data_IF_812533078557
#
_entry.id   IF_812533078557
#
_cell.length_a   1.000
_cell.length_b   1.000
_cell.length_c   1.000
_cell.angle_alpha   90.00
_cell.angle_beta   90.00
_cell.angle_gamma   90.00
#
_symmetry.space_group_name_H-M   'P 1'
#
loop_
_entity.id
_entity.type
_entity.pdbx_description
1 polymer ?
#
# COMPACT_ATOMS: atom_id res chain seq x y z
N UNK A 1 3.19 -0.73 8.55
CA UNK A 1 3.12 0.75 9.27
C UNK A 1 1.89 0.81 10.37
N UNK A 2 2.25 1.76 11.19
CA UNK A 2 1.14 2.14 12.28
C UNK A 2 0.42 2.84 11.02
N UNK A 3 -0.71 3.06 11.47
CA UNK A 3 -1.56 4.37 10.33
C UNK A 3 -1.86 5.18 10.71
N UNK A 4 -1.22 6.58 10.41
CA UNK A 4 -1.32 7.94 11.04
C UNK A 4 -1.85 8.81 10.30
N UNK A 5 -3.13 9.30 10.61
CA UNK A 5 -4.59 10.34 9.23
C UNK A 5 -3.48 10.91 8.70
N UNK A 6 -3.89 11.25 7.27
CA UNK A 6 -3.13 12.54 6.81
C UNK A 6 -1.78 12.04 6.49
N UNK A 7 -0.89 10.99 6.93
CA UNK A 7 0.40 10.51 6.92
C UNK A 7 0.06 10.17 5.29
N UNK A 8 1.54 10.17 3.99
CA UNK A 8 1.77 9.93 2.72
C UNK A 8 1.76 8.45 2.90
N UNK A 9 1.33 7.24 2.72
CA UNK A 9 1.47 5.78 2.85
C UNK A 9 2.52 5.30 1.65
N UNK A 10 2.57 6.00 0.09
CA UNK A 10 3.30 5.64 -1.20
C UNK A 10 3.32 6.95 -1.61
N UNK A 11 4.04 7.18 -2.43
CA UNK A 11 4.27 8.39 -4.00
C UNK A 11 4.53 7.35 -4.97
N UNK A 12 3.61 7.53 -6.34
CA UNK A 12 4.28 6.62 -7.73
C UNK A 12 4.52 7.94 -8.52
N UNK A 13 6.12 8.10 -8.85
CA UNK A 13 5.98 9.19 -10.02
C UNK A 13 6.20 8.14 -11.19
N UNK A 14 5.41 8.95 -12.16
CA UNK A 14 5.91 8.28 -13.43
C UNK A 14 6.66 8.95 -14.25
N UNK A 15 8.28 8.69 -14.69
CA UNK A 15 8.90 9.31 -15.11
C UNK A 15 8.75 9.16 -17.03
N UNK A 16 8.18 8.37 -17.64
CA UNK A 16 7.35 8.06 -18.84
C UNK A 16 6.41 7.07 -18.73
N UNK A 17 5.07 7.42 -19.85
CA UNK A 17 3.77 7.10 -19.99
C UNK A 17 3.80 6.29 -21.59
N UNK A 18 3.96 5.79 -22.53
CA UNK A 18 3.85 5.27 -23.86
C UNK A 18 2.73 4.02 -24.02
N UNK A 19 2.37 4.25 -25.08
CA UNK A 19 1.29 2.54 -25.42
C UNK A 19 1.93 1.40 -25.04
N UNK A 20 3.30 1.37 -24.77
CA UNK A 20 3.74 0.01 -24.26
C UNK A 20 3.91 -0.34 -23.18
N UNK A 21 3.95 0.64 -22.42
CA UNK A 21 4.16 0.66 -20.57
C UNK A 21 4.43 1.99 -20.24
N UNK A 22 4.83 1.90 -19.07
CA UNK A 22 5.22 2.76 -18.10
C UNK A 22 6.63 2.49 -17.34
N UNK A 23 7.35 3.46 -16.93
CA UNK A 23 8.31 3.96 -16.40
C UNK A 23 7.99 4.59 -15.03
N UNK A 24 8.01 3.70 -14.02
CA UNK A 24 7.50 4.41 -12.28
C UNK A 24 8.92 3.68 -11.84
N UNK A 25 8.49 4.95 -10.69
CA UNK A 25 9.48 4.77 -9.05
C UNK A 25 8.22 4.99 -8.28
N UNK A 26 8.17 3.69 -7.54
CA UNK A 26 7.06 3.80 -6.04
C UNK A 26 8.22 3.77 -4.87
N UNK A 27 7.74 5.04 -4.16
CA UNK A 27 8.48 5.44 -2.88
C UNK A 27 7.39 4.83 -1.65
N UNK A 28 7.39 3.62 -1.29
CA UNK A 28 6.58 3.17 0.15
C UNK A 28 7.23 3.78 1.90
N UNK A 29 6.66 4.16 2.09
CA UNK A 29 6.55 4.43 3.65
C UNK A 29 6.91 2.94 4.36
N UNK A 30 8.21 2.89 5.35
CA UNK A 30 8.97 1.53 6.01
C UNK A 30 8.60 2.31 7.00
N UNK A 31 9.07 1.18 8.27
CA UNK A 31 8.86 1.25 9.57
C UNK A 31 9.74 2.01 10.41
N UNK A 32 9.78 2.88 11.58
CA UNK A 32 10.81 3.47 12.25
C UNK A 32 11.33 5.19 11.18
N UNK A 33 10.01 5.37 9.96
CA UNK A 33 9.98 6.96 9.55
C UNK A 33 11.41 6.50 8.27
N UNK A 34 11.39 5.66 7.53
CA UNK A 34 12.41 4.93 6.94
C UNK A 34 10.89 5.30 5.79
N UNK A 35 12.30 5.24 4.51
CA UNK A 35 11.08 5.16 3.25
C UNK A 35 12.18 4.00 2.43
N UNK A 36 11.37 2.96 1.59
CA UNK A 36 11.71 2.44 0.53
C UNK A 36 11.55 2.93 -0.95
N UNK A 37 12.15 3.04 -1.91
CA UNK A 37 12.03 3.56 -3.14
C UNK A 37 12.59 2.24 -4.36
N UNK A 38 11.56 1.61 -5.25
CA UNK A 38 11.44 0.70 -6.05
C UNK A 38 11.21 1.28 -7.38
N UNK A 39 12.22 1.08 -8.55
CA UNK A 39 11.85 1.20 -9.73
C UNK A 39 11.15 0.18 -10.95
N UNK A 40 10.43 0.48 -11.28
CA UNK A 40 9.08 -0.57 -12.19
C UNK A 40 9.27 -0.06 -13.96
N UNK A 41 9.40 -1.09 -14.40
CA UNK A 41 8.91 -1.24 -15.88
C UNK A 41 7.70 -2.13 -15.50
N UNK A 42 6.18 -1.01 -15.82
CA UNK A 42 5.24 -1.69 -16.23
C UNK A 42 4.47 -1.48 -16.99
N UNK A 43 3.99 -2.61 -17.68
CA UNK A 43 2.85 -2.81 -18.86
C UNK A 43 1.74 -2.03 -18.93
N UNK A 44 1.79 -1.62 -20.50
CA UNK A 44 0.57 -0.76 -20.08
C UNK A 44 -1.03 -0.85 -20.00
N UNK A 45 -1.64 0.56 -19.84
CA UNK A 45 -2.97 0.01 -18.80
C UNK A 45 -2.97 1.15 -18.04
N UNK A 46 -3.73 1.21 -16.58
CA UNK A 46 -3.82 1.85 -15.49
C UNK A 46 -2.95 0.73 -14.63
N UNK A 47 -2.04 1.95 -13.54
CA UNK A 47 -1.66 1.38 -12.59
C UNK A 47 -2.58 1.53 -11.41
N UNK A 48 -2.60 0.03 -10.41
CA UNK A 48 -2.93 0.33 -9.21
C UNK A 48 -2.11 -0.22 -8.35
N UNK A 49 -2.11 0.63 -6.93
CA UNK A 49 -1.50 -0.10 -5.91
C UNK A 49 -2.46 -0.94 -4.53
N UNK A 50 -2.16 -2.21 -4.56
CA UNK A 50 -2.57 -3.20 -3.84
C UNK A 50 -2.07 -2.84 -1.87
N UNK A 51 -2.85 -3.15 -1.26
CA UNK A 51 -2.99 -2.38 0.11
C UNK A 51 -3.64 -3.72 0.77
N UNK A 52 -2.98 -3.79 1.71
CA UNK A 52 -3.41 -4.78 3.08
C UNK A 52 -3.45 -3.96 4.28
N UNK A 53 -4.77 -3.92 4.76
CA UNK A 53 -5.04 -3.48 6.35
C UNK A 53 -5.24 -4.66 7.24
N UNK A 54 -4.84 -3.79 8.62
CA UNK A 54 -4.84 -4.64 9.86
C UNK A 54 -5.62 -3.82 10.42
N UNK A 55 -6.66 -4.54 11.07
CA UNK A 55 -7.76 -3.57 12.49
C UNK A 55 -7.39 -3.81 13.48
N UNK A 56 -6.67 -3.88 14.69
CA UNK A 56 -6.62 -4.39 15.66
C UNK A 56 -7.46 -3.93 17.06
N UNK A 57 -8.08 -4.74 17.75
CA UNK A 57 -9.41 -4.63 18.98
C UNK A 57 -8.60 -4.94 19.83
N UNK A 58 -9.19 -4.65 21.68
CA UNK A 58 -8.78 -4.72 22.35
C UNK A 58 -7.47 -4.53 22.73
N UNK A 59 -6.78 -5.73 23.79
CA UNK A 59 -5.33 -5.22 24.56
C UNK A 59 -4.41 -5.36 23.56
N UNK A 60 -4.05 -5.85 22.38
CA UNK A 60 -3.04 -5.65 21.41
C UNK A 60 -3.25 -4.27 20.99
N UNK A 61 -4.19 -3.43 20.68
CA UNK A 61 -3.88 -2.25 20.42
C UNK A 61 -3.33 -1.32 21.22
N UNK A 62 -3.12 -1.58 22.17
CA UNK A 62 -2.66 -0.87 23.35
C UNK A 62 -0.87 -0.68 22.83
N UNK A 63 -0.27 -1.98 22.15
CA UNK A 63 1.03 -2.45 22.11
C UNK A 63 1.59 -2.32 20.49
N UNK A 64 0.37 -2.21 19.75
CA UNK A 64 0.53 -2.05 17.84
C UNK A 64 -0.26 -1.15 17.63
N UNK A 65 -0.96 -0.56 17.94
CA UNK A 65 -1.43 1.07 17.59
C UNK A 65 -3.32 -0.10 17.04
N UNK A 66 -4.65 0.54 16.53
CA UNK A 66 -5.41 0.03 16.47
C UNK A 66 -5.54 -0.23 14.70
N UNK A 67 -4.78 0.33 13.96
CA UNK A 67 -4.65 0.17 12.38
C UNK A 67 -3.11 0.08 12.30
N UNK A 68 -3.06 -0.87 11.01
CA UNK A 68 -1.78 -1.08 10.43
C UNK A 68 -1.91 -1.01 8.75
N UNK A 69 -1.10 -0.70 8.56
CA UNK A 69 -1.28 -0.73 6.85
C UNK A 69 0.25 -1.45 6.15
N UNK A 70 0.22 -2.06 5.05
CA UNK A 70 1.29 -2.04 4.15
C UNK A 70 0.81 -2.31 2.62
N UNK A 71 2.00 -1.49 1.62
CA UNK A 71 1.74 -2.01 0.44
C UNK A 71 2.40 -3.41 -0.14
N UNK A 72 1.12 -4.21 -0.99
CA UNK A 72 1.73 -5.08 -1.23
C UNK A 72 1.72 -5.65 -2.60
N UNK A 73 1.32 -5.05 -3.12
CA UNK A 73 1.68 -5.16 -4.97
C UNK A 73 1.43 -3.74 -5.77
N UNK A 74 2.26 -3.93 -6.37
CA UNK A 74 1.85 -3.33 -8.00
C UNK A 74 1.26 -3.57 -8.93
N UNK A 75 -0.46 -3.08 -9.71
CA UNK A 75 -0.62 -4.08 -10.83
C UNK A 75 -0.62 -3.08 -12.08
N UNK A 76 -0.35 -3.55 -13.23
CA UNK A 76 -0.89 -2.61 -14.01
C UNK A 76 -0.58 -3.55 -15.20
N UNK A 77 -1.62 -3.16 -16.86
CA UNK A 77 -1.56 -4.07 -17.63
C UNK A 77 -2.42 -5.85 -17.33
N UNK A 78 -2.76 -5.93 -16.00
CA UNK A 78 -3.27 -7.21 -15.60
C UNK A 78 -1.87 -8.27 -15.13
N UNK A 79 -1.03 -7.37 -14.62
CA UNK A 79 0.22 -7.98 -14.67
C UNK A 79 0.48 -7.62 -12.96
N UNK A 80 0.67 -8.22 -12.14
CA UNK A 80 0.80 -8.03 -10.57
C UNK A 80 1.99 -8.43 -10.04
N UNK A 81 2.70 -7.12 -9.69
CA UNK A 81 4.52 -7.29 -8.78
C UNK A 81 3.88 -7.03 -7.22
N UNK A 82 4.19 -8.14 -7.03
CA UNK A 82 4.70 -8.27 -5.28
C UNK A 82 5.89 -7.68 -4.52
N UNK A 83 5.18 -6.54 -3.77
CA UNK A 83 6.40 -5.93 -2.81
C UNK A 83 6.60 -6.96 -1.54
N UNK A 84 7.85 -7.41 -1.20
CA UNK A 84 8.44 -8.24 -0.30
C UNK A 84 8.75 -7.23 1.15
N UNK A 85 7.48 -6.32 1.18
CA UNK A 85 7.48 -5.80 2.87
C UNK A 85 7.04 -7.19 3.77
N UNK A 86 7.63 -6.74 5.14
CA UNK A 86 7.47 -7.92 5.93
C UNK A 86 5.94 -7.38 6.35
N UNK A 87 5.36 -8.78 6.81
CA UNK A 87 4.08 -8.88 7.05
C UNK A 87 3.67 -8.35 8.52
N UNK A 88 5.08 -8.09 9.82
CA UNK A 88 5.17 -8.44 11.07
C UNK A 88 4.78 -9.52 11.76
N UNK A 89 4.98 -9.60 12.77
CA UNK A 89 4.50 -10.68 13.98
C UNK A 89 3.43 -10.84 13.81
N UNK A 90 2.41 -10.42 13.73
CA UNK A 90 0.92 -10.64 13.74
C UNK A 90 0.28 -11.06 12.57
N UNK A 91 0.89 -10.96 11.50
CA UNK A 91 0.13 -11.43 10.17
C UNK A 91 0.95 -12.19 9.03
N UNK A 92 1.96 -13.16 9.62
CA UNK A 92 2.89 -14.00 9.18
C UNK A 92 1.84 -15.07 8.06
N UNK A 93 0.48 -15.29 8.82
CA UNK A 93 -0.48 -16.01 7.72
C UNK A 93 -1.03 -15.20 6.54
N UNK A 94 -1.79 -15.49 5.36
CA UNK A 94 -2.13 -14.62 4.58
C UNK A 94 -4.00 -14.46 5.04
N UNK A 95 -4.38 -15.53 5.55
CA UNK A 95 -5.76 -15.58 6.17
C UNK A 95 -5.86 -14.62 7.79
N UNK A 96 -4.72 -14.01 8.39
CA UNK A 96 -4.60 -13.53 9.54
C UNK A 96 -4.58 -14.89 10.75
N UNK A 97 -4.85 -16.07 10.29
CA UNK A 97 -4.72 -16.73 10.99
C UNK A 97 -5.99 -16.73 12.57
N UNK A 98 -6.59 -18.44 12.56
CA UNK A 98 -7.55 -18.00 13.60
C UNK A 98 -7.38 -17.79 15.20
N UNK A 99 -5.49 -17.65 15.37
CA UNK A 99 -5.25 -16.87 16.43
C UNK A 99 -5.19 -15.09 16.61
N UNK A 100 -4.65 -14.85 15.26
CA UNK A 100 -5.28 -13.55 15.27
C UNK A 100 -6.57 -12.83 15.04
N UNK A 101 -6.99 -13.59 14.51
CA UNK A 101 -8.71 -13.17 15.08
C UNK A 101 -9.16 -13.55 16.42
N UNK A 102 -8.70 -14.32 17.02
CA UNK A 102 -9.30 -14.50 18.69
C UNK A 102 -8.56 -13.39 19.15
N UNK A 103 -7.51 -13.08 19.26
CA UNK A 103 -6.76 -11.74 19.53
C UNK A 103 -7.47 -10.08 18.96
N UNK A 104 -8.29 -10.37 18.16
CA UNK A 104 -9.08 -9.24 17.63
C UNK A 104 -8.24 -8.41 16.60
N UNK A 105 -7.52 -9.24 15.78
CA UNK A 105 -6.85 -8.75 14.41
C UNK A 105 -7.45 -8.87 12.89
N UNK A 106 -8.37 -8.10 12.51
CA UNK A 106 -9.14 -8.36 11.49
C UNK A 106 -8.07 -7.96 10.00
N UNK A 107 -7.75 -8.68 9.00
CA UNK A 107 -7.42 -8.29 7.80
C UNK A 107 -8.14 -7.65 6.70
N UNK A 108 -8.06 -7.16 5.75
CA UNK A 108 -8.50 -6.71 4.44
C UNK A 108 -7.79 -6.08 3.71
N UNK A 109 -8.23 -6.35 2.16
CA UNK A 109 -7.11 -5.70 1.02
C UNK A 109 -8.00 -4.23 0.92
N UNK A 110 -7.04 -3.38 0.38
CA UNK A 110 -7.62 -2.20 0.27
C UNK A 110 -7.24 -2.18 -1.24
N UNK A 111 -8.00 -1.55 -2.44
CA UNK A 111 -7.72 -1.35 -3.90
C UNK A 111 -8.13 0.33 -4.27
N UNK A 112 -7.17 1.08 -3.82
CA UNK A 112 -7.90 2.60 -4.33
C UNK A 112 -7.61 3.08 -5.86
N UNK A 113 -8.15 4.11 -5.75
CA UNK A 113 -8.41 4.51 -7.26
C UNK A 113 -7.45 4.59 -8.38
N UNK A 114 -7.82 3.70 -9.63
CA UNK A 114 -7.03 3.40 -10.53
C UNK A 114 -6.16 4.48 -11.00
N UNK A 115 -5.23 4.66 -11.38
CA UNK A 115 -3.90 5.68 -11.79
C UNK A 115 -3.91 5.65 -13.42
N UNK A 116 -4.64 6.37 -14.32
CA UNK A 116 -4.15 6.31 -15.64
C UNK A 116 -2.88 7.11 -15.83
N UNK A 117 -1.80 6.71 -16.21
CA UNK A 117 -0.18 6.81 -16.16
C UNK A 117 -0.43 8.18 -17.41
N UNK A 118 0.53 9.25 -16.94
CA UNK A 118 0.81 10.25 -17.63
C UNK A 118 2.88 10.34 -17.32
N UNK A 119 3.21 11.07 -18.60
CA UNK A 119 4.25 11.46 -18.69
C UNK A 119 4.97 12.34 -17.55
N UNK A 120 5.71 11.86 -16.41
CA UNK A 120 6.29 12.88 -15.42
C UNK A 120 4.87 13.29 -14.13
N UNK A 121 3.94 12.44 -14.18
CA UNK A 121 2.95 12.81 -13.01
C UNK A 121 3.71 12.00 -11.99
N UNK A 122 2.70 12.70 -11.08
CA UNK A 122 2.78 12.56 -9.85
C UNK A 122 1.42 11.53 -8.56
N UNK A 123 1.62 10.90 -8.16
CA UNK A 123 0.66 10.02 -7.72
C UNK A 123 0.94 9.96 -5.83
N UNK A 124 0.56 10.92 -4.58
CA UNK A 124 -0.03 10.33 -3.29
C UNK A 124 -0.40 9.93 -2.90
N UNK A 125 -0.61 8.87 -2.33
CA UNK A 125 -1.48 8.01 -1.35
C UNK A 125 -1.48 8.24 0.00
N UNK A 126 -2.65 8.96 0.25
CA UNK A 126 -3.21 9.48 1.63
C UNK A 126 -3.84 8.89 2.46
N UNK A 127 -3.48 8.08 3.53
CA UNK A 127 -4.12 7.46 4.76
C UNK A 127 -4.97 8.67 5.16
N UNK A 128 -6.63 7.93 4.94
CA UNK A 128 -7.60 8.26 5.84
C UNK A 128 -7.90 8.28 7.51
N UNK A 129 -9.06 9.24 8.03
CA UNK A 129 -9.44 8.57 8.93
C UNK A 129 -10.19 7.80 9.05
N UNK A 130 -11.20 7.74 8.27
CA UNK A 130 -12.13 6.28 7.93
C UNK A 130 -11.62 4.40 7.47
N UNK A 131 -10.30 4.58 7.53
CA UNK A 131 -9.17 3.32 6.66
C UNK A 131 -9.18 3.54 5.31
N UNK A 132 -9.42 4.44 4.73
CA UNK A 132 -9.29 4.20 3.52
C UNK A 132 -8.00 4.71 2.65
N UNK A 133 -7.79 5.04 1.18
CA UNK A 133 -6.48 5.38 1.24
C UNK A 133 -6.93 6.37 -0.15
N UNK A 134 -6.58 7.82 -0.23
CA UNK A 134 -7.02 8.41 -1.34
C UNK A 134 -5.79 8.63 -2.10
N UNK A 135 -6.18 8.59 -3.46
CA UNK A 135 -4.89 9.36 -4.37
C UNK A 135 -5.27 11.04 -4.75
N UNK A 136 -4.23 11.00 -4.80
CA UNK A 136 -3.71 12.58 -4.64
C UNK A 136 -2.94 12.81 -5.85
N UNK A 137 -3.38 13.35 -7.19
CA UNK A 137 -2.43 14.10 -8.73
C UNK A 137 -1.97 15.69 -7.84
N UNK A 138 -0.32 15.53 -8.00
CA UNK A 138 0.53 16.79 -8.65
C UNK A 138 0.67 16.93 -10.03
#
# INVERSE_FOLDING_TARGET
>A
MPWTDGAEAARLTIWSATEQGSLCSLKTATGHGFSKERDFDLGPGTIELEWELAEIRGPLSAAFGTRRYRTVAVVAGGVRFVLPEDRGPLIGSGDGGILARLLGVSTRRLNPTMLAPATLATAAYILQPDGSISLVLD
#
